data_IF_016982906933
#
_entry.id   IF_016982906933
#
_cell.length_a   1.000
_cell.length_b   1.000
_cell.length_c   1.000
_cell.angle_alpha   90.00
_cell.angle_beta   90.00
_cell.angle_gamma   90.00
#
_symmetry.space_group_name_H-M   'P 1'
#
loop_
_entity.id
_entity.type
_entity.pdbx_description
1 polymer ?
#
# COMPACT_ATOMS: atom_id res chain seq x y z
N UNK A 1 -20.99 67.59 5.39
CA UNK A 1 -21.63 66.42 5.78
C UNK A 1 -22.61 65.06 4.81
N UNK A 2 -22.44 65.44 3.53
CA UNK A 2 -22.77 64.64 2.54
C UNK A 2 -21.62 63.16 2.65
N UNK A 3 -20.15 63.88 2.57
CA UNK A 3 -18.93 63.20 2.67
C UNK A 3 -18.90 62.60 3.72
N UNK A 4 -19.45 62.83 4.75
CA UNK A 4 -19.33 61.98 6.26
C UNK A 4 -20.27 60.79 5.65
N UNK A 5 -21.29 61.09 5.23
CA UNK A 5 -22.09 59.96 5.05
C UNK A 5 -22.17 58.67 4.41
N UNK A 6 -21.00 59.64 3.29
CA UNK A 6 -20.70 58.01 2.11
C UNK A 6 -19.47 57.41 2.83
N UNK A 7 -18.79 57.82 3.40
CA UNK A 7 -17.50 57.14 4.31
C UNK A 7 -17.95 55.93 4.79
N UNK A 8 -18.43 56.46 5.98
CA UNK A 8 -19.84 55.37 6.63
C UNK A 8 -20.65 54.76 6.13
N UNK A 9 -21.34 54.89 5.30
CA UNK A 9 -22.05 53.59 4.18
C UNK A 9 -20.86 52.21 4.00
N UNK A 10 -19.86 52.93 3.65
CA UNK A 10 -18.96 52.49 2.85
C UNK A 10 -18.28 51.53 3.78
N UNK A 11 -17.83 51.68 5.04
CA UNK A 11 -17.40 50.82 6.62
C UNK A 11 -18.76 50.09 7.05
N UNK A 12 -19.57 50.51 6.76
CA UNK A 12 -20.73 49.26 6.93
C UNK A 12 -21.05 48.16 6.26
N UNK A 13 -20.83 48.05 4.97
CA UNK A 13 -20.81 46.95 3.91
C UNK A 13 -19.68 46.43 4.14
N UNK A 14 -18.30 46.73 4.27
CA UNK A 14 -17.01 46.02 4.62
C UNK A 14 -17.14 44.95 6.11
N UNK A 15 -18.09 45.26 6.65
CA UNK A 15 -18.43 44.37 8.34
C UNK A 15 -18.95 43.32 7.84
N UNK A 16 -20.05 43.79 6.79
CA UNK A 16 -21.11 42.42 7.03
C UNK A 16 -20.41 40.58 6.01
N UNK A 17 -19.29 41.21 5.13
CA UNK A 17 -19.29 40.00 4.62
C UNK A 17 -17.80 38.78 4.82
N UNK A 18 -18.10 39.06 6.31
CA UNK A 18 -16.96 37.96 7.15
C UNK A 18 -17.46 36.90 7.94
N UNK A 19 -18.76 36.39 7.51
CA UNK A 19 -19.24 35.29 7.68
C UNK A 19 -18.34 34.39 6.45
N UNK A 20 -17.61 34.07 6.99
CA UNK A 20 -16.82 32.42 6.78
C UNK A 20 -17.39 31.57 6.90
N UNK A 21 -18.63 30.97 5.92
CA UNK A 21 -19.10 29.73 6.09
C UNK A 21 -18.14 28.62 6.58
N UNK A 22 -17.62 28.26 7.54
CA UNK A 22 -16.96 27.38 8.45
C UNK A 22 -17.57 25.87 7.38
N UNK A 23 -17.22 25.63 6.62
CA UNK A 23 -17.40 24.26 5.39
C UNK A 23 -16.70 23.19 6.78
N UNK A 24 -17.42 23.04 7.46
CA UNK A 24 -16.82 21.95 8.47
C UNK A 24 -18.42 20.43 7.74
N UNK A 25 -18.02 20.42 6.65
CA UNK A 25 -19.45 19.24 6.24
C UNK A 25 -17.94 18.00 6.82
N UNK A 26 -19.02 17.31 7.73
CA UNK A 26 -18.79 15.89 8.08
C UNK A 26 -18.69 15.02 6.86
N UNK A 27 -17.31 14.74 6.37
CA UNK A 27 -17.45 14.20 5.34
C UNK A 27 -17.19 12.66 5.29
N UNK A 28 -19.38 12.75 5.54
CA UNK A 28 -19.99 11.00 5.16
C UNK A 28 -19.12 10.61 4.05
N UNK A 29 -17.91 10.36 3.02
CA UNK A 29 -18.40 10.27 1.81
C UNK A 29 -16.76 9.26 1.69
N UNK A 30 -15.48 9.92 2.24
CA UNK A 30 -14.32 10.11 2.02
C UNK A 30 -13.86 8.97 3.18
N UNK A 31 -13.21 8.15 3.01
CA UNK A 31 -12.63 7.31 4.04
C UNK A 31 -11.15 7.53 3.97
N UNK A 32 -10.88 8.53 5.37
CA UNK A 32 -9.39 8.50 5.52
C UNK A 32 -8.33 7.48 6.38
N UNK A 33 -7.61 7.82 5.70
CA UNK A 33 -6.92 6.76 6.99
C UNK A 33 -6.65 7.02 8.62
N UNK A 34 -7.66 8.05 8.81
CA UNK A 34 -7.96 8.35 10.37
C UNK A 34 -8.97 7.80 10.37
N UNK A 35 -9.91 7.23 9.85
CA UNK A 35 -11.08 6.33 9.94
C UNK A 35 -11.74 5.33 9.31
N UNK A 36 -9.84 4.57 8.69
CA UNK A 36 -10.20 3.10 8.05
C UNK A 36 -9.15 2.55 8.40
N UNK A 37 -9.88 1.47 8.81
CA UNK A 37 -11.07 0.36 8.68
C UNK A 37 -11.74 1.00 10.22
N UNK A 38 -13.16 1.02 9.86
CA UNK A 38 -13.67 1.68 11.37
C UNK A 38 -14.97 0.28 11.37
N UNK A 39 -15.18 -0.46 10.32
CA UNK A 39 -16.25 -1.40 10.78
C UNK A 39 -15.41 -2.93 10.22
N UNK A 40 -16.47 -3.80 10.64
CA UNK A 40 -16.26 -5.20 10.08
C UNK A 40 -16.19 -5.42 8.84
N UNK A 41 -17.08 -4.68 7.94
CA UNK A 41 -16.61 -4.73 6.72
C UNK A 41 -15.76 -3.71 6.01
N UNK A 42 -15.73 -2.79 7.02
CA UNK A 42 -13.59 -2.28 6.37
C UNK A 42 -12.65 -3.15 6.36
N UNK A 43 -13.18 -3.97 7.00
CA UNK A 43 -11.57 -4.64 7.17
C UNK A 43 -12.00 -5.18 6.59
N UNK A 44 -13.12 -6.49 6.18
CA UNK A 44 -13.03 -7.21 5.24
C UNK A 44 -12.64 -6.35 3.79
N UNK A 45 -12.83 -5.92 3.40
CA UNK A 45 -12.74 -4.81 2.04
C UNK A 45 -11.20 -3.94 2.11
N UNK A 46 -11.00 -3.73 3.25
CA UNK A 46 -9.29 -3.54 3.22
C UNK A 46 -8.14 -4.76 2.55
N UNK A 47 -8.63 -6.15 3.09
CA UNK A 47 -8.04 -7.61 3.59
C UNK A 47 -8.48 -7.84 1.53
N UNK A 48 -9.70 -7.46 1.28
CA UNK A 48 -9.61 -7.70 -0.03
C UNK A 48 -8.72 -6.70 -1.31
N UNK A 49 -8.39 -5.73 -0.56
CA UNK A 49 -7.72 -4.74 -1.07
C UNK A 49 -6.52 -5.00 -1.36
N UNK A 50 -5.97 -6.18 -0.10
CA UNK A 50 -4.61 -6.25 0.07
C UNK A 50 -4.60 -7.62 -1.50
N UNK A 51 -5.20 -8.61 -1.26
CA UNK A 51 -5.60 -9.61 -2.03
C UNK A 51 -5.88 -9.46 -3.98
N UNK A 52 -6.40 -7.90 -4.10
CA UNK A 52 -6.80 -7.57 -5.19
C UNK A 52 -4.99 -7.23 -5.92
N UNK A 53 -4.07 -7.03 -4.84
CA UNK A 53 -3.03 -6.74 -5.37
C UNK A 53 -2.47 -8.06 -6.04
N UNK A 54 -2.65 -8.75 -4.82
CA UNK A 54 -2.12 -10.79 -5.62
C UNK A 54 -2.64 -10.50 -7.32
N UNK A 55 -3.54 -10.26 -7.41
CA UNK A 55 -4.41 -10.61 -9.04
C UNK A 55 -3.56 -9.49 -10.25
N UNK A 56 -3.34 -8.54 -9.66
CA UNK A 56 -3.03 -7.68 -10.28
C UNK A 56 -1.31 -8.36 -10.51
N UNK A 57 -0.37 -8.97 -9.98
CA UNK A 57 0.60 -9.64 -10.01
C UNK A 57 0.67 -10.63 -11.07
N UNK A 58 -0.55 -11.23 -10.93
CA UNK A 58 -0.75 -12.12 -11.95
C UNK A 58 -1.16 -11.72 -13.26
N UNK A 59 -1.96 -10.61 -13.49
CA UNK A 59 -2.33 -9.73 -14.56
C UNK A 59 -1.22 -9.32 -16.15
N UNK A 60 -0.35 -8.62 -15.25
CA UNK A 60 0.44 -8.26 -16.10
C UNK A 60 1.78 -8.86 -16.31
N UNK A 61 3.25 -9.10 -17.21
CA UNK A 61 4.24 -9.66 -16.82
C UNK A 61 4.56 -8.98 -16.03
N UNK A 62 4.78 -7.26 -16.37
CA UNK A 62 5.53 -6.61 -15.22
C UNK A 62 5.66 -6.13 -14.05
N UNK A 63 4.42 -7.26 -13.30
CA UNK A 63 4.01 -7.44 -12.36
C UNK A 63 4.31 -8.76 -11.70
N UNK A 64 4.90 -10.03 -12.48
CA UNK A 64 4.77 -11.19 -12.40
C UNK A 64 6.06 -11.55 -11.65
N UNK A 65 6.68 -12.37 -10.22
CA UNK A 65 7.58 -13.04 -10.15
C UNK A 65 7.80 -13.83 -11.28
N UNK A 66 7.01 -14.77 -11.47
CA UNK A 66 7.56 -15.56 -12.19
C UNK A 66 8.40 -15.42 -13.58
N UNK A 67 7.39 -14.72 -14.49
CA UNK A 67 8.33 -13.31 -15.48
C UNK A 67 9.77 -13.35 -15.44
N UNK A 68 9.43 -12.34 -13.98
CA UNK A 68 10.76 -11.67 -13.81
C UNK A 68 11.84 -12.84 -13.67
N UNK A 69 11.76 -14.00 -12.81
CA UNK A 69 12.53 -15.27 -12.90
C UNK A 69 12.82 -15.58 -14.05
N UNK A 70 12.12 -16.01 -14.84
CA UNK A 70 12.16 -16.49 -16.22
C UNK A 70 13.34 -15.92 -17.07
N UNK A 71 12.92 -14.40 -17.00
CA UNK A 71 13.79 -13.37 -18.16
C UNK A 71 15.20 -13.75 -17.63
N UNK A 72 15.40 -13.39 -16.17
CA UNK A 72 16.30 -13.53 -15.60
C UNK A 72 17.13 -14.43 -15.50
N UNK A 73 16.48 -15.53 -16.15
CA UNK A 73 17.41 -16.72 -16.29
C UNK A 73 17.81 -16.85 -17.64
N UNK A 74 18.78 -18.15 -17.29
CA UNK A 74 18.99 -18.91 -19.21
C UNK A 74 17.75 -19.09 -19.70
N UNK A 75 16.95 -19.87 -19.48
CA UNK A 75 15.59 -21.32 -19.77
C UNK A 75 14.71 -19.98 -20.91
N UNK A 76 14.65 -18.31 -20.67
CA UNK A 76 13.99 -17.83 -21.68
C UNK A 76 14.92 -16.48 -22.42
N UNK A 77 14.44 -16.35 -23.50
CA UNK A 77 14.36 -15.07 -24.00
C UNK A 77 13.48 -13.84 -23.77
N UNK A 78 14.02 -12.82 -23.72
CA UNK A 78 13.03 -11.57 -24.24
C UNK A 78 12.69 -11.51 -25.26
N UNK A 79 11.34 -12.01 -25.42
CA UNK A 79 11.05 -11.83 -26.83
C UNK A 79 10.52 -10.55 -27.52
N UNK A 80 9.67 -10.11 -28.19
CA UNK A 80 8.49 -9.38 -28.70
C UNK A 80 9.90 -8.19 -29.76
N UNK A 81 9.11 -6.87 -30.04
CA UNK A 81 10.14 -6.31 -31.25
C UNK A 81 10.47 -4.82 -30.19
N UNK A 82 11.24 -4.24 -31.07
CA UNK A 82 11.31 -2.65 -30.41
C UNK A 82 10.44 -2.26 -29.04
N UNK A 83 9.06 -2.36 -29.24
CA UNK A 83 8.23 -2.31 -27.78
C UNK A 83 8.29 -2.84 -26.86
N UNK A 84 9.46 -4.03 -26.46
CA UNK A 84 9.25 -4.92 -25.00
C UNK A 84 11.30 -4.12 -24.55
N UNK A 85 11.31 -3.33 -24.88
CA UNK A 85 12.74 -3.05 -24.21
C UNK A 85 13.12 -3.09 -22.71
N UNK A 86 11.82 -3.38 -21.98
CA UNK A 86 11.91 -3.68 -20.16
C UNK A 86 12.20 -4.79 -20.24
N UNK A 87 11.00 -6.04 -21.08
CA UNK A 87 12.04 -7.60 -21.25
C UNK A 87 13.22 -8.10 -21.61
N UNK A 88 13.63 -7.23 -22.39
CA UNK A 88 15.01 -8.08 -23.18
C UNK A 88 15.82 -7.10 -22.14
N UNK A 89 15.78 -6.03 -21.72
CA UNK A 89 16.84 -5.31 -20.53
C UNK A 89 16.86 -6.47 -19.05
N UNK A 90 16.02 -7.15 -18.89
CA UNK A 90 15.98 -8.06 -17.62
C UNK A 90 16.67 -9.22 -18.53
N UNK A 91 16.39 -9.59 -19.22
CA UNK A 91 16.84 -10.98 -20.04
C UNK A 91 18.50 -10.75 -20.08
N UNK A 92 19.07 -9.21 -20.64
CA UNK A 92 20.25 -9.12 -20.59
C UNK A 92 20.94 -8.57 -19.29
N UNK A 93 20.20 -8.72 -18.37
CA UNK A 93 20.44 -8.64 -17.07
C UNK A 93 21.27 -6.75 -16.74
N UNK A 94 20.57 -5.71 -18.00
CA UNK A 94 20.64 -4.43 -17.99
C UNK A 94 20.06 -3.79 -16.58
N UNK A 95 20.62 -3.07 -16.04
CA UNK A 95 20.21 -1.72 -15.35
C UNK A 95 19.35 -0.97 -16.47
N UNK A 96 18.23 -0.96 -16.48
CA UNK A 96 17.83 0.10 -17.36
C UNK A 96 16.27 0.78 -16.87
N UNK A 97 16.42 2.22 -17.06
CA UNK A 97 14.92 2.78 -16.28
C UNK A 97 14.10 1.97 -16.87
N UNK A 98 13.57 1.22 -18.24
CA UNK A 98 12.47 0.46 -18.40
C UNK A 98 12.51 -1.00 -18.44
N UNK A 99 13.32 -1.55 -17.00
CA UNK A 99 12.69 -2.40 -16.84
C UNK A 99 11.88 -2.95 -16.30
N UNK A 100 10.94 -4.31 -16.25
CA UNK A 100 9.87 -4.57 -15.30
C UNK A 100 10.02 -4.52 -14.18
N UNK A 101 11.19 -4.33 -13.41
CA UNK A 101 11.43 -4.53 -12.17
C UNK A 101 10.98 -3.24 -10.95
N UNK A 102 10.64 -2.39 -11.80
CA UNK A 102 9.98 -1.00 -11.20
C UNK A 102 8.67 -1.02 -10.64
N UNK A 103 7.93 -2.02 -11.78
CA UNK A 103 6.11 -2.09 -11.22
C UNK A 103 6.19 -3.19 -10.66
N UNK A 104 7.37 -4.17 -10.73
CA UNK A 104 6.95 -5.44 -9.35
C UNK A 104 7.33 -4.26 -7.93
N UNK A 105 8.39 -3.60 -8.02
CA UNK A 105 8.41 -3.28 -6.37
C UNK A 105 7.61 -2.20 -6.19
N UNK A 106 6.85 -1.73 -7.02
CA UNK A 106 5.79 -0.55 -6.65
C UNK A 106 4.49 -1.48 -5.91
N UNK A 107 4.44 -2.58 -6.83
CA UNK A 107 2.89 -3.22 -6.83
C UNK A 107 3.32 -4.21 -5.42
N UNK A 108 4.26 -4.41 -5.10
CA UNK A 108 4.29 -5.47 -3.64
C UNK A 108 4.65 -4.38 -2.72
N UNK A 109 5.31 -3.23 -2.53
CA UNK A 109 5.01 -2.48 -1.55
C UNK A 109 3.72 -1.74 -1.36
N UNK A 110 2.93 -1.46 -2.40
CA UNK A 110 1.65 -1.38 -2.13
C UNK A 110 0.85 -2.41 -1.43
N UNK A 111 1.13 -3.53 -1.85
CA UNK A 111 0.43 -4.42 -1.03
C UNK A 111 1.04 -4.27 0.21
N UNK A 112 2.12 -4.16 0.94
CA UNK A 112 2.57 -3.71 2.28
C UNK A 112 2.03 -3.20 2.89
N UNK A 113 1.88 -1.86 2.19
CA UNK A 113 1.26 -0.74 2.68
C UNK A 113 0.03 -1.03 2.89
N UNK A 114 -0.80 -1.76 2.12
CA UNK A 114 -2.75 -1.85 2.16
C UNK A 114 -2.13 -2.92 3.50
N UNK A 115 -1.39 -4.03 3.59
CA UNK A 115 -1.73 -4.87 4.81
C UNK A 115 -1.16 -4.09 6.36
N UNK A 116 -0.13 -3.11 5.93
CA UNK A 116 -0.10 -2.54 7.17
C UNK A 116 -1.19 -1.62 8.03
N UNK A 117 -1.69 -0.98 6.94
CA UNK A 117 -3.03 0.17 7.21
C UNK A 117 -4.00 -1.24 8.04
N UNK A 118 -4.17 -1.89 7.07
CA UNK A 118 -5.22 -2.92 7.92
C UNK A 118 -4.78 -3.13 9.48
N UNK A 119 -3.70 -3.86 9.61
CA UNK A 119 -3.02 -4.13 10.75
C UNK A 119 -2.99 -3.04 11.97
N UNK A 120 -2.53 -1.77 11.60
CA UNK A 120 -2.58 -0.75 12.71
C UNK A 120 -4.00 -0.56 13.08
N UNK A 121 -5.11 -0.35 12.01
CA UNK A 121 -5.93 0.16 12.44
C UNK A 121 -7.36 -0.86 12.93
N UNK A 122 -6.69 -2.32 12.84
CA UNK A 122 -7.72 -3.29 13.26
C UNK A 122 -8.20 -3.66 14.59
N UNK A 123 -6.77 -3.04 15.90
CA UNK A 123 -7.48 -2.87 17.37
C UNK A 123 -8.82 -1.98 17.93
N UNK A 124 -8.69 -0.65 16.67
CA UNK A 124 -9.72 -0.24 16.93
C UNK A 124 -11.46 -0.54 16.48
N UNK A 125 -11.34 -1.78 15.78
CA UNK A 125 -12.32 -2.32 15.13
C UNK A 125 -13.15 -3.45 16.37
N UNK A 126 -14.58 -3.01 16.51
CA UNK A 126 -15.42 -4.04 17.10
C UNK A 126 -15.15 -5.67 16.13
N UNK A 127 -14.62 -6.18 16.40
CA UNK A 127 -14.78 -7.84 15.93
C UNK A 127 -15.10 -8.88 16.87
N UNK A 128 -15.54 -9.68 16.68
CA UNK A 128 -15.50 -10.91 16.76
C UNK A 128 -13.53 -12.14 16.97
N UNK A 129 -13.66 -12.11 18.00
CA UNK A 129 -12.32 -12.50 17.72
C UNK A 129 -11.92 -13.51 16.68
N UNK A 130 -13.19 -14.29 16.44
CA UNK A 130 -12.35 -15.64 15.13
C UNK A 130 -12.04 -14.47 13.89
N UNK A 131 -13.53 -13.52 13.72
CA UNK A 131 -13.24 -12.71 12.56
C UNK A 131 -11.38 -11.77 12.66
N UNK A 132 -11.16 -11.24 13.78
CA UNK A 132 -10.40 -10.61 13.93
C UNK A 132 -8.89 -11.66 13.75
N UNK A 133 -8.68 -12.61 14.27
CA UNK A 133 -7.62 -13.54 14.24
C UNK A 133 -7.72 -14.31 12.45
N UNK A 134 -8.76 -14.36 11.93
CA UNK A 134 -8.58 -14.65 10.82
C UNK A 134 -8.10 -13.16 9.67
N UNK A 135 -9.15 -12.40 9.95
CA UNK A 135 -8.28 -10.66 9.06
C UNK A 135 -7.09 -10.51 9.53
N UNK A 136 -6.53 -10.58 10.65
CA UNK A 136 -5.23 -10.13 11.15
C UNK A 136 -4.02 -11.43 10.10
N UNK A 137 -4.31 -12.81 10.48
CA UNK A 137 -3.58 -13.72 10.06
C UNK A 137 -3.47 -13.78 8.65
N UNK A 138 -4.65 -13.46 7.50
CA UNK A 138 -4.14 -12.96 6.27
C UNK A 138 -3.57 -12.00 5.55
N UNK A 139 -3.70 -11.19 6.98
CA UNK A 139 -2.88 -9.85 6.64
C UNK A 139 -1.28 -9.84 6.60
N UNK A 140 -1.25 -10.22 7.47
CA UNK A 140 0.19 -10.89 7.94
C UNK A 140 0.92 -11.99 7.20
N UNK A 141 -0.16 -12.69 6.65
CA UNK A 141 1.07 -13.62 5.67
C UNK A 141 0.70 -13.27 4.52
N UNK A 142 -0.12 -12.16 4.05
CA UNK A 142 0.17 -11.63 2.43
C UNK A 142 1.20 -10.40 2.05
N UNK A 143 1.41 -9.67 4.10
CA UNK A 143 2.38 -8.81 3.95
C UNK A 143 4.05 -9.61 4.00
N UNK A 144 4.02 -10.68 4.42
CA UNK A 144 4.88 -11.62 4.23
C UNK A 144 5.29 -12.38 2.57
N UNK A 145 4.08 -12.78 2.11
CA UNK A 145 4.90 -13.21 1.31
C UNK A 145 5.22 -12.14 0.06
N UNK A 146 4.84 -10.89 0.02
CA UNK A 146 5.12 -9.82 -0.89
C UNK A 146 6.60 -9.56 -0.28
N UNK A 147 7.01 -9.32 1.15
CA UNK A 147 8.38 -9.44 1.10
C UNK A 147 9.13 -10.30 0.72
N UNK A 148 8.98 -11.49 0.57
CA UNK A 148 9.73 -12.79 0.34
C UNK A 148 9.68 -12.45 -1.25
N UNK A 149 8.95 -12.26 -2.14
CA UNK A 149 9.20 -12.13 -3.43
C UNK A 149 10.56 -10.88 -3.47
N UNK A 150 10.06 -9.83 -2.91
CA UNK A 150 10.84 -8.43 -3.04
C UNK A 150 12.52 -9.12 -2.66
N UNK A 151 11.90 -10.13 -1.57
CA UNK A 151 13.53 -10.35 -0.55
C UNK A 151 14.72 -11.20 -1.86
N UNK A 152 13.76 -12.05 -2.21
CA UNK A 152 14.22 -13.26 -3.27
C UNK A 152 14.53 -12.36 -4.45
N UNK A 153 14.01 -11.42 -5.29
CA UNK A 153 14.47 -10.90 -6.19
C UNK A 153 15.37 -9.39 -5.98
N UNK A 154 15.59 -9.18 -4.81
CA UNK A 154 16.18 -7.74 -4.56
C UNK A 154 17.56 -7.84 -3.88
N UNK A 155 17.06 -9.31 -2.88
CA UNK A 155 18.20 -9.35 -1.44
C UNK A 155 17.67 -8.32 -0.47
N UNK A 156 18.04 -6.94 -0.02
CA UNK A 156 17.54 -6.60 1.06
C UNK A 156 17.03 -5.46 0.34
N UNK A 157 15.58 -5.02 1.26
CA UNK A 157 14.65 -4.33 0.40
C UNK A 157 14.66 -3.16 2.14
N UNK A 158 13.97 -2.26 1.95
CA UNK A 158 13.65 -1.38 2.70
C UNK A 158 12.60 -2.33 3.49
N UNK A 159 12.79 -2.16 4.59
CA UNK A 159 11.28 -2.35 5.71
C UNK A 159 10.86 -1.90 6.21
N UNK A 160 9.39 -1.78 6.62
CA UNK A 160 8.28 -1.13 7.00
C UNK A 160 7.26 -2.29 7.61
N UNK A 161 6.81 -1.71 8.65
CA UNK A 161 5.66 -2.79 9.27
C UNK A 161 4.65 -2.03 9.95
N UNK A 162 4.78 -0.61 9.36
CA UNK A 162 3.64 0.41 9.66
C UNK A 162 3.04 1.11 8.45
N UNK A 163 1.80 1.75 8.61
CA UNK A 163 1.63 2.54 7.54
C UNK A 163 1.66 4.19 7.89
N UNK A 164 2.43 3.96 8.64
CA UNK A 164 2.76 5.34 9.52
C UNK A 164 3.81 6.19 8.81
N UNK A 165 3.98 7.02 8.47
CA UNK A 165 5.32 7.98 7.85
C UNK A 165 6.36 7.79 8.28
N UNK A 166 7.18 6.56 8.58
CA UNK A 166 8.71 6.43 9.31
C UNK A 166 9.53 6.45 8.28
N UNK A 167 11.09 7.06 8.19
CA UNK A 167 12.08 6.79 7.50
C UNK A 167 11.95 5.17 7.19
N UNK A 168 12.12 4.59 6.29
CA UNK A 168 12.11 3.37 6.31
C UNK A 168 13.61 2.52 6.75
N UNK A 169 13.56 1.60 7.56
CA UNK A 169 14.88 1.34 7.65
C UNK A 169 15.64 0.20 6.68
N UNK A 170 16.80 -0.07 6.48
CA UNK A 170 17.78 -0.48 5.42
C UNK A 170 18.26 -2.00 6.39
N UNK A 171 17.36 -2.89 6.88
CA UNK A 171 17.61 -4.10 7.32
C UNK A 171 18.66 -4.64 6.60
N UNK A 172 19.56 -5.83 7.78
CA UNK A 172 20.38 -6.78 7.32
C UNK A 172 19.49 -8.22 6.66
N UNK A 173 20.17 -8.71 5.78
CA UNK A 173 19.21 -9.95 5.32
C UNK A 173 18.54 -10.73 6.17
N UNK A 174 19.24 -11.30 7.64
CA UNK A 174 18.59 -11.80 8.81
C UNK A 174 17.59 -10.93 9.75
N UNK A 175 17.41 -9.85 9.50
CA UNK A 175 16.30 -9.04 9.85
C UNK A 175 15.06 -8.66 8.70
N UNK A 176 15.36 -8.84 7.55
CA UNK A 176 14.37 -9.30 6.73
C UNK A 176 13.89 -9.99 6.89
N UNK A 177 14.08 -11.33 6.21
CA UNK A 177 14.12 -12.72 6.73
C UNK A 177 13.45 -13.13 8.12
N UNK A 178 13.72 -12.70 9.17
CA UNK A 178 13.32 -12.52 10.12
C UNK A 178 12.09 -12.29 10.80
N UNK A 179 11.66 -10.94 10.01
CA UNK A 179 9.98 -10.31 10.11
C UNK A 179 9.56 -11.20 8.82
N UNK A 180 9.80 -12.04 8.06
CA UNK A 180 8.80 -12.38 6.92
C UNK A 180 8.52 -14.04 7.57
N UNK A 181 9.57 -14.26 8.69
CA UNK A 181 9.30 -15.61 9.54
C UNK A 181 8.29 -15.52 10.56
N UNK A 182 8.33 -13.93 11.09
CA UNK A 182 7.99 -13.76 12.02
C UNK A 182 6.10 -13.73 11.73
N UNK A 183 6.10 -12.61 10.70
CA UNK A 183 4.61 -12.55 10.26
C UNK A 183 4.00 -14.06 9.65
N UNK A 184 4.71 -14.82 9.04
CA UNK A 184 4.58 -15.92 8.65
C UNK A 184 3.97 -17.29 10.28
N UNK A 185 4.64 -17.32 11.20
CA UNK A 185 4.39 -17.80 12.06
C UNK A 185 3.11 -17.36 12.90
N UNK A 186 3.26 -16.09 13.32
CA UNK A 186 1.86 -15.18 13.90
C UNK A 186 1.00 -15.31 13.51
N UNK A 187 0.94 -15.70 11.56
CA UNK A 187 -0.16 -15.56 10.85
C UNK A 187 -0.28 -17.85 10.93
N UNK A 188 0.36 -18.05 11.50
CA UNK A 188 -0.17 -20.03 10.74
C UNK A 188 -0.82 -19.97 12.40
N UNK A 189 -0.49 -19.41 13.70
CA UNK A 189 -0.67 -19.51 15.03
C UNK A 189 -2.12 -19.24 15.56
N UNK A 190 -2.39 -17.65 14.93
CA UNK A 190 -3.90 -17.19 14.97
C UNK A 190 -5.02 -18.04 13.87
N UNK A 191 -4.69 -18.06 12.69
CA UNK A 191 -5.81 -18.20 12.03
C UNK A 191 -6.14 -19.49 12.66
N UNK A 192 -7.78 -19.76 12.27
CA UNK A 192 -8.29 -21.40 12.91
C UNK A 192 -7.92 -22.45 11.75
N UNK A 193 -7.55 -23.53 12.69
CA UNK A 193 -7.41 -24.55 11.61
C UNK A 193 -8.23 -25.28 10.88
N UNK A 194 -8.39 -24.91 9.78
CA UNK A 194 -9.31 -25.85 8.81
C UNK A 194 -9.60 -27.05 8.55
#
# INVERSE_FOLDING_TARGET
MKKTIYLIGIAASIMGGITSCTLDAEDYVTKSSENFPATTEDATQALAGIYQNLNQVSATPECSFLYAAMLASDDCLGGGGPNDLHMQSLDMLLNSKQDMTQQFWKDRYQGINRANSLLDGIENIQLAESDKNQIEGEAKFLRAFYYYELASMYGRVPLTITSQSVEPSQPTAAELWGQILQDLRDAAEIMPAT
#
